data_IF_260332694373
#
_entry.id   IF_260332694373
#
_cell.length_a   1.000
_cell.length_b   1.000
_cell.length_c   1.000
_cell.angle_alpha   90.00
_cell.angle_beta   90.00
_cell.angle_gamma   90.00
#
_symmetry.space_group_name_H-M   'P 1'
#
loop_
_entity.id
_entity.type
_entity.pdbx_description
1 polymer ?
#
# COMPACT_ATOMS: atom_id res chain seq x y z
N UNK A 1 12.32 26.81 28.00
CA UNK A 1 10.92 26.24 28.08
C UNK A 1 10.34 27.50 27.67
N UNK A 2 9.82 28.58 28.43
CA UNK A 2 9.11 29.99 28.45
C UNK A 2 9.82 30.63 27.47
N UNK A 3 11.06 30.79 26.93
CA UNK A 3 11.26 31.74 26.22
C UNK A 3 11.19 31.44 24.71
N UNK A 4 10.46 30.11 24.47
CA UNK A 4 10.74 29.36 23.33
C UNK A 4 9.06 29.44 22.85
N UNK A 5 8.19 29.58 23.65
CA UNK A 5 6.80 30.26 23.80
C UNK A 5 7.34 31.44 23.01
N UNK A 6 7.49 32.78 23.62
CA UNK A 6 7.18 33.91 22.98
C UNK A 6 7.67 33.86 21.42
N UNK A 7 8.64 33.43 21.09
CA UNK A 7 9.07 32.73 19.49
C UNK A 7 7.96 32.68 18.84
N UNK A 8 7.27 31.65 19.14
CA UNK A 8 5.90 31.06 18.08
C UNK A 8 4.70 32.05 18.41
N UNK A 9 4.79 32.98 19.40
CA UNK A 9 3.70 34.42 19.27
C UNK A 9 4.14 35.33 18.58
N UNK A 10 5.06 35.86 18.41
CA UNK A 10 5.43 36.84 17.64
C UNK A 10 5.17 36.59 16.12
N UNK A 11 5.81 35.17 15.51
CA UNK A 11 5.37 34.98 14.02
C UNK A 11 3.88 35.37 13.59
N UNK A 12 3.25 34.66 14.75
CA UNK A 12 1.19 35.02 14.36
C UNK A 12 0.82 36.56 14.05
N UNK A 13 1.70 37.40 14.81
CA UNK A 13 0.99 38.71 14.48
C UNK A 13 1.81 39.31 13.49
N UNK A 14 2.70 39.14 12.86
CA UNK A 14 3.65 39.64 11.91
C UNK A 14 2.37 39.07 10.75
N UNK A 15 1.81 38.37 10.47
CA UNK A 15 0.78 37.57 9.57
C UNK A 15 -0.20 38.45 9.38
N UNK A 16 -1.26 39.26 10.78
CA UNK A 16 -2.03 39.79 10.75
C UNK A 16 -2.08 40.95 10.44
N UNK A 17 -1.18 41.94 10.60
CA UNK A 17 -0.96 43.02 9.46
C UNK A 17 -0.83 43.19 8.43
N UNK A 18 -0.41 41.94 7.05
CA UNK A 18 -0.05 42.71 6.18
C UNK A 18 -1.30 42.45 5.10
N UNK A 19 -2.56 42.19 5.75
CA UNK A 19 -3.64 42.26 4.62
C UNK A 19 -4.17 43.78 4.33
N UNK A 20 -3.58 44.96 4.71
CA UNK A 20 -4.27 45.89 4.09
C UNK A 20 -3.85 46.59 2.73
N UNK A 21 -4.68 46.60 1.88
CA UNK A 21 -4.06 47.18 0.24
C UNK A 21 -3.72 46.20 -0.52
N UNK A 22 -4.80 45.83 -1.38
CA UNK A 22 -4.82 45.47 -2.59
C UNK A 22 -6.13 44.88 -3.49
N UNK A 23 -6.56 45.98 -4.01
CA UNK A 23 -7.82 45.56 -4.91
C UNK A 23 -8.04 44.94 -5.83
N UNK A 24 -8.13 43.71 -5.79
CA UNK A 24 -8.32 42.95 -7.06
C UNK A 24 -9.49 41.47 -6.45
N UNK A 25 -10.51 41.22 -7.42
CA UNK A 25 -11.91 40.76 -7.58
C UNK A 25 -11.84 39.28 -6.50
N UNK A 26 -12.07 38.86 -5.28
CA UNK A 26 -12.34 37.65 -4.91
C UNK A 26 -12.86 37.08 -5.60
N UNK A 27 -12.35 36.04 -6.50
CA UNK A 27 -13.01 34.11 -6.20
C UNK A 27 -13.27 33.84 -5.41
N UNK A 28 -15.14 33.09 -4.86
CA UNK A 28 -15.35 32.35 -3.94
C UNK A 28 -14.20 31.53 -3.56
N UNK A 29 -13.13 31.60 -2.29
CA UNK A 29 -12.35 30.45 -2.14
C UNK A 29 -13.21 29.98 -1.56
N UNK A 30 -13.65 28.26 -1.84
CA UNK A 30 -14.01 27.53 -1.38
C UNK A 30 -13.27 27.05 0.26
N UNK A 31 -14.66 27.09 1.43
CA UNK A 31 -13.21 27.06 2.82
C UNK A 31 -12.71 25.48 2.70
N UNK A 32 -11.36 25.14 2.95
CA UNK A 32 -11.43 23.90 3.02
C UNK A 32 -11.29 23.94 4.59
N UNK A 33 -11.82 22.80 4.49
CA UNK A 33 -12.20 21.83 5.88
C UNK A 33 -10.76 21.39 6.27
N UNK A 34 -10.47 21.99 7.17
CA UNK A 34 -9.29 21.73 7.77
C UNK A 34 -9.61 20.60 8.33
N UNK A 35 -10.48 19.99 9.02
CA UNK A 35 -10.96 18.67 9.31
C UNK A 35 -10.51 17.38 8.74
N UNK A 36 -10.82 17.58 7.61
CA UNK A 36 -10.34 16.52 6.60
C UNK A 36 -9.37 16.18 6.33
N UNK A 37 -8.01 17.20 6.58
CA UNK A 37 -6.46 16.65 6.60
C UNK A 37 -6.18 16.14 7.46
N UNK A 38 -6.50 16.77 9.24
CA UNK A 38 -5.75 16.41 9.90
C UNK A 38 -6.15 14.37 10.61
N UNK A 39 -7.25 14.45 9.90
CA UNK A 39 -7.76 12.85 9.93
C UNK A 39 -6.95 11.92 9.01
N UNK A 40 -6.78 12.55 7.85
CA UNK A 40 -6.28 11.64 6.93
C UNK A 40 -4.80 11.49 7.09
N UNK A 41 -3.94 12.63 7.64
CA UNK A 41 -2.69 12.42 8.07
C UNK A 41 -2.88 11.85 9.08
N UNK A 42 -3.58 11.59 10.14
CA UNK A 42 -3.37 10.94 11.41
C UNK A 42 -3.78 9.16 10.75
N UNK A 43 -4.19 9.05 9.97
CA UNK A 43 -4.75 7.77 9.24
C UNK A 43 -3.62 7.19 9.11
N UNK A 44 -2.20 8.01 8.33
CA UNK A 44 -1.32 7.64 7.03
C UNK A 44 -0.37 7.21 8.61
N UNK A 45 -0.55 8.17 9.60
CA UNK A 45 1.03 8.04 10.52
C UNK A 45 0.18 7.05 11.69
N UNK A 46 -0.52 6.32 11.48
CA UNK A 46 -0.91 5.44 12.02
C UNK A 46 -0.65 4.32 11.18
N UNK A 47 -0.59 3.92 10.27
CA UNK A 47 -0.14 2.96 9.37
C UNK A 47 1.14 3.07 9.36
N UNK A 48 1.85 4.32 9.51
CA UNK A 48 3.58 4.19 9.71
C UNK A 48 3.96 3.50 10.50
N UNK A 49 3.59 3.57 11.61
CA UNK A 49 3.71 3.29 12.93
C UNK A 49 2.97 1.94 13.03
N UNK A 50 2.52 1.32 12.55
CA UNK A 50 2.11 -0.05 12.62
C UNK A 50 2.96 -0.85 13.06
N UNK A 51 3.54 -2.29 13.62
CA UNK A 51 4.21 -3.23 13.50
C UNK A 51 4.59 -3.14 12.23
N UNK A 52 5.85 -4.04 11.65
CA UNK A 52 6.16 -4.25 10.47
C UNK A 52 5.50 -5.20 9.87
N UNK A 53 5.14 -6.57 10.51
CA UNK A 53 4.15 -7.53 10.12
C UNK A 53 2.91 -6.67 9.84
N UNK A 54 2.56 -5.86 10.19
CA UNK A 54 0.73 -5.38 9.99
C UNK A 54 1.73 -4.61 8.75
N UNK A 55 2.25 -3.45 8.35
CA UNK A 55 2.60 -3.19 6.96
C UNK A 55 2.74 -3.78 6.05
N UNK A 56 3.72 -4.98 6.91
CA UNK A 56 3.55 -6.04 5.48
C UNK A 56 2.56 -6.69 4.82
N UNK A 57 1.37 -7.18 6.07
CA UNK A 57 -0.09 -8.16 5.46
C UNK A 57 -0.48 -6.81 4.57
N UNK A 58 -0.87 -5.53 5.11
CA UNK A 58 -1.36 -4.83 4.21
C UNK A 58 -0.78 -4.50 2.75
N UNK A 59 0.48 -4.55 2.74
CA UNK A 59 1.09 -4.63 1.38
C UNK A 59 1.03 -6.19 0.40
N UNK A 60 0.79 -6.97 1.17
CA UNK A 60 0.70 -8.18 0.70
C UNK A 60 -0.96 -8.34 -0.04
N UNK A 61 -1.94 -7.86 0.79
CA UNK A 61 -3.09 -7.96 0.93
C UNK A 61 -3.10 -6.94 -0.73
N UNK A 62 -2.53 -5.86 -1.01
CA UNK A 62 -2.89 -5.50 -1.65
C UNK A 62 -2.27 -5.71 -3.37
N UNK A 63 -0.88 -6.32 -3.15
CA UNK A 63 -0.66 -7.62 -4.19
C UNK A 63 -1.52 -8.55 -4.65
N UNK A 64 -1.94 -9.05 -3.58
CA UNK A 64 -2.95 -9.78 -3.86
C UNK A 64 -4.23 -9.69 -4.48
N UNK A 65 -4.87 -8.41 -4.27
CA UNK A 65 -6.15 -8.07 -5.09
C UNK A 65 -6.11 -7.27 -6.02
N UNK A 66 -4.56 -7.13 -6.33
CA UNK A 66 -4.19 -6.05 -7.45
C UNK A 66 -4.17 -7.12 -8.72
N UNK A 67 -3.54 -7.85 -8.53
CA UNK A 67 -2.30 -9.15 -9.34
C UNK A 67 -1.67 -8.47 -9.65
N UNK A 68 -0.96 -7.09 -9.46
CA UNK A 68 0.12 -6.42 -10.35
C UNK A 68 1.01 -6.49 -9.60
N UNK A 69 2.39 -5.97 -10.75
CA UNK A 69 3.56 -5.53 -10.28
C UNK A 69 3.55 -3.91 -9.50
N UNK A 70 3.66 -3.62 -8.49
CA UNK A 70 4.01 -2.27 -8.16
C UNK A 70 5.00 -2.09 -7.59
N UNK A 71 5.49 -0.44 -7.96
CA UNK A 71 6.76 0.33 -7.49
C UNK A 71 6.53 0.42 -6.09
N UNK A 72 7.46 0.84 -5.16
CA UNK A 72 7.54 1.40 -3.90
C UNK A 72 6.72 2.64 -3.73
N UNK A 73 6.61 3.32 -4.73
CA UNK A 73 6.00 4.77 -5.39
C UNK A 73 4.46 4.42 -5.07
N UNK A 74 4.23 3.73 -5.77
CA UNK A 74 2.84 3.01 -5.86
C UNK A 74 2.23 2.38 -4.82
N UNK A 75 2.94 1.41 -4.05
CA UNK A 75 2.86 0.94 -2.80
C UNK A 75 1.99 2.03 -1.76
N UNK A 76 3.29 2.88 -1.71
CA UNK A 76 3.18 4.23 -0.83
C UNK A 76 1.84 4.61 -0.76
N UNK A 77 1.55 5.20 -2.58
CA UNK A 77 0.70 6.09 -2.76
C UNK A 77 -0.89 5.51 -2.53
N UNK A 78 -1.00 4.13 -2.38
CA UNK A 78 -2.20 3.27 -2.38
C UNK A 78 -2.84 2.65 -0.89
N UNK A 79 -1.39 2.03 -0.47
CA UNK A 79 -1.81 1.85 0.50
C UNK A 79 -1.24 2.43 1.83
N UNK A 80 0.04 3.70 1.67
CA UNK A 80 0.73 4.69 2.95
C UNK A 80 1.54 3.79 3.91
N UNK A 81 2.38 2.53 3.13
CA UNK A 81 3.19 1.87 3.82
C UNK A 81 4.43 2.50 2.98
N UNK A 82 5.79 3.22 3.11
CA UNK A 82 6.81 4.03 3.40
C UNK A 82 7.87 2.63 3.40
N UNK A 83 8.17 1.84 2.11
CA UNK A 83 9.12 0.97 2.27
C UNK A 83 10.19 1.23 1.75
N UNK A 84 10.67 2.87 1.31
CA UNK A 84 11.73 3.63 1.00
C UNK A 84 12.40 3.52 2.47
N UNK A 85 11.55 4.22 3.34
CA UNK A 85 11.72 5.21 4.25
C UNK A 85 12.35 3.83 5.56
N UNK A 86 11.20 2.45 5.57
CA UNK A 86 11.20 1.65 6.77
C UNK A 86 12.16 0.40 5.96
N UNK A 87 13.28 0.49 6.26
CA UNK A 87 14.03 -0.90 5.45
C UNK A 87 13.75 -2.22 6.14
N UNK A 88 12.78 -2.17 7.20
CA UNK A 88 12.51 -3.77 7.90
C UNK A 88 11.47 -4.51 7.29
N UNK A 89 10.36 -3.04 6.69
CA UNK A 89 9.09 -3.59 5.97
C UNK A 89 9.51 -4.34 4.22
N UNK A 90 10.78 -3.29 3.48
CA UNK A 90 11.50 -3.73 2.25
C UNK A 90 12.22 -4.79 2.64
N UNK A 91 12.74 -5.82 3.41
CA UNK A 91 14.04 -6.43 3.72
C UNK A 91 12.93 -7.70 3.86
N UNK A 92 12.19 -7.68 5.23
CA UNK A 92 11.13 -8.55 5.43
C UNK A 92 10.30 -9.05 3.39
N UNK A 93 9.88 -8.16 3.28
CA UNK A 93 8.87 -8.08 1.96
C UNK A 93 9.97 -9.04 0.92
N UNK A 94 11.06 -8.93 0.58
CA UNK A 94 12.07 -9.79 -0.17
C UNK A 94 12.23 -10.94 0.21
N UNK A 95 11.90 -11.03 1.71
CA UNK A 95 12.29 -12.64 1.80
C UNK A 95 11.19 -12.99 2.26
N UNK A 96 10.10 -12.46 2.23
CA UNK A 96 8.36 -13.19 2.38
C UNK A 96 8.04 -13.97 0.91
N UNK A 97 7.77 -15.37 1.62
CA UNK A 97 7.03 -16.48 0.53
C UNK A 97 6.16 -15.88 -0.90
N UNK A 98 5.54 -15.24 -0.26
CA UNK A 98 4.03 -14.56 -0.75
C UNK A 98 4.17 -13.66 -2.03
N UNK A 99 5.70 -13.41 -2.10
CA UNK A 99 5.99 -11.78 -2.81
C UNK A 99 7.14 -12.38 -3.44
N UNK A 100 7.37 -11.52 -4.70
CA UNK A 100 8.28 -11.68 -5.88
C UNK A 100 8.77 -10.47 -5.54
N UNK A 101 10.32 -10.07 -5.90
CA UNK A 101 10.81 -8.71 -6.13
C UNK A 101 11.59 -8.95 -7.53
N UNK A 102 11.58 -7.87 -8.09
CA UNK A 102 12.41 -8.33 -9.72
C UNK A 102 13.21 -7.17 -9.35
N UNK A 103 13.70 -6.71 -8.43
CA UNK A 103 15.01 -5.60 -8.81
C UNK A 103 14.28 -3.67 -8.52
N UNK A 104 13.35 -3.50 -8.80
CA UNK A 104 12.25 -2.43 -8.94
C UNK A 104 10.99 -2.67 -8.53
N UNK A 105 9.98 -3.84 -8.77
CA UNK A 105 8.86 -4.22 -8.55
C UNK A 105 8.60 -5.28 -7.28
N UNK A 106 6.96 -5.14 -6.95
CA UNK A 106 6.32 -5.92 -5.97
C UNK A 106 5.63 -6.67 -6.62
N UNK A 107 5.67 -8.00 -6.72
CA UNK A 107 4.18 -8.52 -7.28
C UNK A 107 4.16 -10.24 -6.38
N UNK A 108 2.65 -10.52 -6.31
CA UNK A 108 2.36 -11.44 -5.28
C UNK A 108 2.59 -12.72 -5.96
N UNK A 109 3.06 -13.87 -5.26
CA UNK A 109 3.57 -14.73 -5.49
C UNK A 109 2.81 -16.20 -5.12
N UNK A 110 1.99 -16.91 -5.66
CA UNK A 110 1.08 -18.22 -5.62
C UNK A 110 2.27 -19.16 -5.03
N UNK A 111 1.82 -20.32 -4.38
CA UNK A 111 2.91 -21.25 -4.37
C UNK A 111 3.39 -21.94 -5.39
N UNK A 112 2.61 -22.20 -6.68
CA UNK A 112 3.03 -22.68 -8.00
C UNK A 112 3.06 -21.89 -8.87
N UNK A 113 2.99 -20.74 -8.56
CA UNK A 113 2.79 -19.23 -9.82
C UNK A 113 1.87 -19.54 -10.78
N UNK A 114 0.83 -20.30 -10.80
CA UNK A 114 0.07 -20.07 -11.89
C UNK A 114 -0.71 -19.41 -12.79
N UNK A 115 -0.64 -19.19 -13.71
CA UNK A 115 -1.48 -17.90 -14.52
C UNK A 115 -2.47 -18.41 -14.76
N UNK A 116 -2.87 -18.88 -14.84
CA UNK A 116 -4.10 -19.61 -16.36
C UNK A 116 -4.35 -21.46 -15.75
N UNK A 117 -5.72 -21.65 -16.71
CA UNK A 117 -5.41 -23.06 -16.90
C UNK A 117 -4.94 -24.17 -17.39
N UNK A 118 -3.89 -23.48 -18.56
CA UNK A 118 -3.43 -24.46 -19.32
C UNK A 118 -2.29 -24.79 -18.23
N UNK A 119 -1.55 -23.47 -17.60
CA UNK A 119 -0.43 -23.88 -16.17
C UNK A 119 -0.99 -24.97 -15.14
N UNK A 120 -2.23 -25.08 -14.48
CA UNK A 120 -3.29 -25.80 -13.82
C UNK A 120 -3.40 -27.19 -14.57
N UNK A 121 -3.74 -27.43 -15.40
CA UNK A 121 -3.78 -28.70 -16.22
C UNK A 121 -2.29 -28.88 -16.40
N UNK A 122 -0.89 -28.77 -16.67
CA UNK A 122 0.20 -29.30 -17.11
C UNK A 122 0.79 -29.50 -15.59
N UNK A 123 0.07 -28.97 -14.48
CA UNK A 123 0.87 -28.91 -12.80
C UNK A 123 0.37 -30.23 -12.62
N UNK A 124 -1.11 -30.48 -12.89
CA UNK A 124 -2.03 -31.84 -12.12
C UNK A 124 -1.20 -32.88 -13.04
N UNK A 125 -1.19 -32.99 -14.23
CA UNK A 125 -0.26 -34.17 -14.78
C UNK A 125 1.06 -34.36 -14.57
N UNK A 126 1.66 -33.61 -13.68
CA UNK A 126 3.06 -33.64 -13.54
C UNK A 126 2.99 -34.25 -12.16
N UNK A 127 1.79 -34.17 -11.20
CA UNK A 127 1.98 -34.50 -10.14
C UNK A 127 0.51 -35.65 -10.17
N UNK A 128 0.75 -36.80 -10.36
CA UNK A 128 -0.12 -37.77 -10.37
C UNK A 128 -1.16 -38.22 -8.71
N UNK A 129 0.10 -37.91 -8.21
CA UNK A 129 -0.81 -38.34 -6.61
C UNK A 129 -1.12 -37.21 -5.83
N UNK A 130 -1.83 -36.17 -6.73
CA UNK A 130 -2.62 -35.21 -6.47
C UNK A 130 -1.69 -33.35 -5.60
N UNK A 131 -2.77 -32.38 -5.42
CA UNK A 131 -1.91 -31.03 -5.33
C UNK A 131 -3.56 -30.86 -4.53
N UNK A 132 -2.60 -30.71 -2.84
CA UNK A 132 -3.64 -30.11 -2.30
C UNK A 132 -4.37 -28.59 -2.46
N UNK A 133 -5.39 -28.45 -2.51
CA UNK A 133 -6.45 -27.60 -2.69
C UNK A 133 -5.89 -26.12 -2.62
N UNK A 134 -5.43 -26.24 -0.93
CA UNK A 134 -5.14 -25.16 -0.32
C UNK A 134 -4.18 -23.91 -1.03
N UNK A 135 -3.32 -25.43 -1.83
CA UNK A 135 -1.68 -24.52 -2.05
C UNK A 135 -2.35 -23.95 -3.46
N UNK A 136 -3.59 -24.11 -4.21
CA UNK A 136 -4.09 -23.79 -5.76
C UNK A 136 -5.03 -22.33 -5.29
N UNK A 137 -5.71 -22.71 -4.10
CA UNK A 137 -6.93 -21.21 -4.39
C UNK A 137 -6.35 -19.79 -4.51
N UNK A 138 -5.33 -19.72 -4.14
CA UNK A 138 -4.59 -17.90 -4.89
C UNK A 138 -3.75 -18.18 -5.81
N UNK A 139 -3.86 -19.13 -6.65
CA UNK A 139 -2.96 -18.97 -7.73
C UNK A 139 -3.58 -17.93 -8.95
N UNK A 140 -4.32 -18.09 -9.43
CA UNK A 140 -5.27 -17.03 -9.89
C UNK A 140 -6.69 -17.19 -9.74
N UNK A 141 -7.62 -15.52 -10.42
CA UNK A 141 -8.73 -15.62 -9.90
C UNK A 141 -9.74 -17.04 -10.04
N UNK A 142 -10.11 -17.13 -11.24
CA UNK A 142 -10.47 -18.49 -11.66
C UNK A 142 -10.36 -20.05 -11.55
N UNK A 143 -9.89 -20.34 -10.37
CA UNK A 143 -8.68 -21.49 -10.21
C UNK A 143 -9.53 -22.30 -9.70
N UNK A 144 -10.65 -21.79 -8.97
CA UNK A 144 -11.61 -22.53 -8.29
C UNK A 144 -12.59 -23.43 -8.67
N UNK A 145 -13.27 -22.56 -9.78
CA UNK A 145 -14.03 -23.08 -10.86
C UNK A 145 -13.19 -23.65 -11.80
N UNK A 146 -12.13 -23.56 -12.73
CA UNK A 146 -11.45 -24.60 -12.97
C UNK A 146 -11.23 -26.26 -12.16
N UNK A 147 -10.64 -25.47 -11.23
CA UNK A 147 -10.62 -27.33 -10.20
C UNK A 147 -12.25 -27.95 -10.57
N UNK A 148 -13.21 -27.17 -10.15
CA UNK A 148 -14.54 -28.23 -10.43
C UNK A 148 -15.01 -28.72 -11.61
N UNK A 149 -14.21 -28.10 -12.98
CA UNK A 149 -14.34 -28.59 -13.92
C UNK A 149 -14.12 -29.54 -14.48
N UNK A 150 -12.99 -29.60 -14.11
CA UNK A 150 -11.60 -30.63 -14.37
C UNK A 150 -11.54 -31.91 -13.30
N UNK A 151 -12.60 -32.10 -12.78
CA UNK A 151 -12.56 -33.40 -11.94
C UNK A 151 -14.24 -34.10 -12.39
#
# INVERSE_FOLDING_TARGET
FKKQQEKCASTLSSIAASKAASSAVPSPLVPVKFSNDTERLQHINSIRKAPVGAQMKRVIDLLFETRQALTLEQINETCHVDMKANKDVFDNMRKNPKVRYDGERFSYKSKHSLRDKKELLFLIRKFPEGIAVIDLKDSYPTVMEDLQINV
#
